data_IF_600348938691
#
_entry.id   IF_600348938691
#
_cell.length_a   1.000
_cell.length_b   1.000
_cell.length_c   1.000
_cell.angle_alpha   90.00
_cell.angle_beta   90.00
_cell.angle_gamma   90.00
#
_symmetry.space_group_name_H-M   'P 1'
#
loop_
_entity.id
_entity.type
_entity.pdbx_description
1 polymer ?
#
# COMPACT_ATOMS: atom_id res chain seq x y z
N UNK A 1 40.16 9.25 66.44
CA UNK A 1 41.32 8.50 65.28
C UNK A 1 40.49 7.43 65.65
N UNK A 2 39.78 6.43 64.30
CA UNK A 2 39.75 5.24 63.84
C UNK A 2 38.97 4.78 64.74
N UNK A 3 37.62 3.79 63.76
CA UNK A 3 37.98 2.69 64.36
C UNK A 3 37.42 1.36 62.90
N UNK A 4 37.79 0.56 62.66
CA UNK A 4 38.27 -0.53 61.79
C UNK A 4 36.58 -0.56 60.92
N UNK A 5 36.60 -0.68 59.73
CA UNK A 5 36.01 -1.61 58.41
C UNK A 5 36.84 -2.61 57.88
N UNK A 6 36.07 -3.56 58.36
CA UNK A 6 34.72 -4.56 58.33
C UNK A 6 34.70 -5.41 56.99
N UNK A 7 34.78 -6.06 56.99
CA UNK A 7 34.46 -7.70 55.66
C UNK A 7 34.13 -6.89 54.57
N UNK A 8 34.35 -7.62 53.24
CA UNK A 8 33.83 -7.21 52.35
C UNK A 8 32.48 -8.42 52.20
N UNK A 9 30.77 -8.57 52.19
CA UNK A 9 30.36 -9.05 51.91
C UNK A 9 30.09 -9.89 50.36
N UNK A 10 30.04 -11.25 49.72
CA UNK A 10 29.90 -11.76 48.29
C UNK A 10 28.82 -11.01 47.83
N UNK A 11 29.17 -11.27 46.11
CA UNK A 11 28.16 -11.07 45.26
C UNK A 11 27.30 -11.92 45.55
N UNK A 12 25.90 -11.89 45.37
CA UNK A 12 24.47 -12.76 45.05
C UNK A 12 24.66 -12.53 43.74
N UNK A 13 24.41 -13.65 42.63
CA UNK A 13 23.94 -13.60 41.73
C UNK A 13 22.92 -13.85 42.15
N UNK A 14 21.59 -13.30 41.33
CA UNK A 14 19.97 -13.51 41.31
C UNK A 14 20.11 -13.86 40.01
N UNK A 15 19.49 -15.21 39.97
CA UNK A 15 18.94 -16.06 38.75
C UNK A 15 17.52 -16.35 38.59
N UNK A 16 17.01 -15.42 37.32
CA UNK A 16 15.58 -15.39 37.43
C UNK A 16 15.47 -16.74 36.39
N UNK A 17 15.01 -18.11 37.14
CA UNK A 17 14.58 -18.90 36.04
C UNK A 17 12.67 -18.82 35.90
N UNK A 18 12.87 -18.33 34.65
CA UNK A 18 11.71 -18.45 33.67
C UNK A 18 11.12 -19.78 33.58
N UNK A 19 10.38 -20.53 34.41
CA UNK A 19 9.76 -21.45 33.67
C UNK A 19 8.67 -21.25 32.66
N UNK A 20 8.67 -22.32 31.84
CA UNK A 20 7.21 -22.20 30.52
C UNK A 20 6.71 -23.35 31.00
N UNK A 21 5.41 -22.99 31.07
CA UNK A 21 4.41 -23.89 31.42
C UNK A 21 3.33 -24.05 30.00
N UNK A 22 3.20 -25.18 29.61
CA UNK A 22 2.62 -25.44 27.90
C UNK A 22 1.11 -24.37 27.58
N UNK A 23 1.29 -23.42 26.76
CA UNK A 23 0.37 -22.80 26.38
C UNK A 23 -0.43 -23.53 25.26
N UNK A 24 -1.46 -24.08 25.33
CA UNK A 24 -2.14 -24.99 24.58
C UNK A 24 -3.03 -23.70 23.55
N UNK A 25 -2.52 -23.34 22.19
CA UNK A 25 -2.74 -22.39 21.64
C UNK A 25 -3.74 -23.23 20.87
N UNK A 26 -5.20 -23.34 20.62
CA UNK A 26 -5.64 -24.11 19.65
C UNK A 26 -5.39 -23.46 18.08
N UNK A 27 -4.39 -24.39 17.30
CA UNK A 27 -3.93 -24.30 15.87
C UNK A 27 -5.47 -23.92 14.98
N UNK A 28 -5.77 -22.99 14.21
CA UNK A 28 -6.37 -22.72 13.06
C UNK A 28 -6.75 -23.91 12.11
N UNK A 29 -7.47 -24.34 11.61
CA UNK A 29 -8.16 -25.45 10.76
C UNK A 29 -7.09 -25.62 9.53
N UNK A 30 -6.41 -24.42 9.06
CA UNK A 30 -5.74 -24.90 7.85
C UNK A 30 -4.48 -25.61 8.56
N UNK A 31 -4.08 -26.19 9.88
CA UNK A 31 -2.93 -26.75 10.09
C UNK A 31 -3.11 -28.20 10.57
N UNK A 32 -4.51 -28.42 9.91
CA UNK A 32 -5.05 -30.32 9.91
C UNK A 32 -4.75 -30.67 8.36
N UNK A 33 -4.03 -30.40 7.53
CA UNK A 33 -4.20 -30.68 6.30
C UNK A 33 -2.09 -31.15 6.50
N UNK A 34 -1.69 -30.52 6.90
CA UNK A 34 -0.41 -30.50 6.62
C UNK A 34 0.40 -32.14 7.21
N UNK A 35 -0.02 -32.82 7.87
CA UNK A 35 -0.14 -33.71 8.30
C UNK A 35 0.07 -34.83 6.63
N UNK A 36 -0.50 -34.95 6.16
CA UNK A 36 -0.60 -36.07 5.48
C UNK A 36 0.40 -35.87 3.77
N UNK A 37 1.11 -35.02 3.99
CA UNK A 37 2.20 -34.77 2.78
C UNK A 37 3.73 -34.88 2.89
N UNK A 38 3.51 -35.20 4.40
CA UNK A 38 5.64 -35.32 4.62
C UNK A 38 6.47 -33.90 4.65
N UNK A 39 6.10 -33.01 4.22
CA UNK A 39 6.87 -31.91 4.38
C UNK A 39 7.77 -31.68 5.45
N UNK A 40 9.11 -31.40 5.69
CA UNK A 40 9.48 -30.64 6.70
C UNK A 40 9.11 -29.36 6.94
N UNK A 41 9.12 -28.70 8.16
CA UNK A 41 8.88 -27.06 8.54
C UNK A 41 9.78 -26.18 7.52
N UNK A 42 10.70 -26.52 7.19
CA UNK A 42 11.28 -25.82 6.10
C UNK A 42 11.16 -25.60 4.85
N UNK A 43 10.35 -26.78 4.25
CA UNK A 43 10.01 -26.78 2.83
C UNK A 43 8.28 -26.31 3.09
N UNK A 44 7.68 -26.46 4.02
CA UNK A 44 6.13 -26.11 4.18
C UNK A 44 6.65 -24.12 4.61
N UNK A 45 7.62 -23.76 5.17
CA UNK A 45 7.71 -22.29 5.33
C UNK A 45 8.22 -21.60 3.81
N UNK A 46 9.35 -22.51 3.17
CA UNK A 46 9.28 -22.17 1.35
C UNK A 46 8.11 -22.43 0.68
N UNK A 47 7.44 -22.91 0.48
CA UNK A 47 6.09 -22.94 0.01
C UNK A 47 4.93 -21.83 0.05
N UNK A 48 4.68 -21.42 1.55
CA UNK A 48 4.48 -20.49 2.22
C UNK A 48 4.86 -19.30 1.14
N UNK A 49 6.27 -19.14 1.93
CA UNK A 49 7.12 -17.67 1.10
C UNK A 49 7.12 -17.91 -0.95
N UNK A 50 6.82 -19.01 -1.30
CA UNK A 50 6.60 -18.70 -2.71
C UNK A 50 5.38 -18.52 -2.85
N UNK A 51 4.30 -19.09 -2.58
CA UNK A 51 2.87 -18.74 -2.62
C UNK A 51 2.74 -17.10 -2.14
N UNK A 52 3.21 -16.60 -1.08
CA UNK A 52 3.24 -15.19 -0.49
C UNK A 52 4.36 -14.55 -1.90
N UNK A 53 5.77 -14.87 -2.29
CA UNK A 53 6.16 -14.07 -3.78
C UNK A 53 5.34 -14.27 -5.06
N UNK A 54 4.55 -15.27 -5.10
CA UNK A 54 3.85 -15.20 -6.38
C UNK A 54 2.21 -14.39 -6.35
N UNK A 55 1.71 -14.07 -5.21
CA UNK A 55 0.27 -13.37 -4.80
C UNK A 55 1.68 -11.74 -4.67
N UNK A 56 2.46 -11.82 -4.13
CA UNK A 56 3.02 -10.39 -4.35
C UNK A 56 3.29 -9.93 -6.12
N UNK A 57 3.99 -10.95 -6.22
CA UNK A 57 4.33 -11.02 -8.26
C UNK A 57 3.04 -10.87 -9.00
N UNK A 58 1.32 -10.70 -8.47
CA UNK A 58 0.27 -10.84 -9.09
C UNK A 58 0.41 -8.98 -8.62
N UNK A 59 0.56 -8.69 -7.29
CA UNK A 59 0.11 -7.36 -6.97
C UNK A 59 1.35 -6.25 -7.87
N UNK A 60 1.92 -6.91 -7.94
CA UNK A 60 3.12 -6.55 -8.67
C UNK A 60 2.70 -6.05 -10.00
N UNK A 61 2.04 -6.82 -10.91
CA UNK A 61 1.61 -6.72 -12.40
C UNK A 61 0.80 -5.67 -11.93
N UNK A 62 -0.41 -5.96 -11.23
CA UNK A 62 -1.44 -4.74 -11.68
C UNK A 62 -1.34 -3.15 -11.52
N UNK A 63 -0.65 -3.33 -10.24
CA UNK A 63 0.00 -1.47 -10.17
C UNK A 63 0.77 -0.63 -11.53
N UNK A 64 1.28 -1.64 -11.87
CA UNK A 64 2.38 -0.85 -12.76
C UNK A 64 1.59 -1.12 -13.82
N UNK A 65 0.32 -2.31 -14.79
CA UNK A 65 -0.16 -2.05 -15.47
C UNK A 65 -0.80 -0.92 -15.44
N UNK A 66 -1.69 -0.68 -14.43
CA UNK A 66 -2.20 0.37 -14.41
C UNK A 66 -2.24 1.77 -14.26
N UNK A 67 -0.56 2.06 -14.55
CA UNK A 67 -0.02 3.38 -14.73
C UNK A 67 0.40 3.79 -12.72
N UNK A 68 0.26 2.75 -12.20
CA UNK A 68 0.85 3.21 -11.01
C UNK A 68 2.12 2.99 -10.92
N UNK A 69 3.02 3.53 -9.63
CA UNK A 69 4.20 3.05 -9.25
C UNK A 69 4.15 2.31 -8.28
N UNK A 70 5.09 0.99 -7.91
CA UNK A 70 4.95 0.16 -7.22
C UNK A 70 6.39 0.76 -6.02
N UNK A 71 5.66 1.16 -4.61
CA UNK A 71 6.90 1.48 -3.65
C UNK A 71 7.38 -0.19 -3.40
N UNK A 72 8.70 0.25 -2.55
CA UNK A 72 9.53 -1.13 -1.79
C UNK A 72 8.88 -2.13 -1.00
N UNK A 73 7.51 -1.55 -0.61
CA UNK A 73 7.05 -2.60 1.05
C UNK A 73 5.63 -2.79 0.06
N UNK A 74 5.32 -2.86 -1.19
CA UNK A 74 3.74 -3.44 -1.90
C UNK A 74 2.97 -2.25 -1.83
N UNK A 75 3.53 -1.36 -1.56
CA UNK A 75 2.01 -0.11 -1.63
C UNK A 75 2.47 0.22 -3.36
N UNK A 76 1.03 0.45 -4.13
CA UNK A 76 0.63 1.61 -5.40
C UNK A 76 0.15 2.98 -5.02
N UNK A 77 1.47 3.56 -5.65
CA UNK A 77 1.37 4.90 -5.78
C UNK A 77 0.47 5.19 -7.40
N UNK A 78 -0.48 5.92 -7.52
CA UNK A 78 -1.21 7.15 -8.70
C UNK A 78 -1.07 8.08 -8.06
N UNK A 79 -0.90 8.66 -9.68
CA UNK A 79 -0.72 9.82 -10.08
C UNK A 79 -2.32 10.18 -10.86
N UNK A 80 -3.57 11.28 -10.13
CA UNK A 80 -4.55 11.65 -10.93
C UNK A 80 -4.31 12.46 -11.95
N UNK A 81 -4.82 12.31 -13.12
CA UNK A 81 -4.82 13.18 -13.99
C UNK A 81 -6.01 14.24 -13.92
N UNK A 82 -7.07 14.55 -13.38
CA UNK A 82 -7.68 15.42 -13.01
C UNK A 82 -7.46 15.92 -11.72
N UNK A 83 -7.33 17.79 -11.98
CA UNK A 83 -6.68 18.51 -11.01
C UNK A 83 -7.58 18.93 -9.92
N UNK A 84 -7.43 18.74 -8.64
CA UNK A 84 -8.66 19.09 -8.43
C UNK A 84 -7.25 20.11 -6.72
N UNK A 85 -8.27 21.11 -6.10
CA UNK A 85 -8.21 21.74 -5.04
C UNK A 85 -7.81 20.57 -3.48
N UNK A 86 -7.10 21.20 -2.65
CA UNK A 86 -6.21 20.40 -1.78
C UNK A 86 -7.73 19.86 -0.78
N UNK A 87 -8.29 20.36 -0.35
CA UNK A 87 -9.76 19.91 -0.32
C UNK A 87 -10.40 18.73 -0.48
N UNK A 88 -10.42 18.69 -1.88
CA UNK A 88 -11.25 17.79 -2.55
C UNK A 88 -10.10 16.75 -3.08
N UNK A 89 -8.59 16.77 -3.06
CA UNK A 89 -7.94 15.97 -3.46
C UNK A 89 -8.03 14.21 -2.71
N UNK A 90 -8.53 14.38 -1.34
CA UNK A 90 -8.53 13.17 -1.07
C UNK A 90 -9.93 12.33 -1.06
N UNK A 91 -10.96 13.21 -1.36
CA UNK A 91 -12.07 11.95 -1.70
C UNK A 91 -11.66 11.72 -2.89
N UNK A 92 -11.16 12.68 -3.75
CA UNK A 92 -11.02 12.27 -5.33
C UNK A 92 -10.23 10.66 -5.39
N UNK A 93 -9.27 10.23 -4.34
CA UNK A 93 -8.16 9.73 -4.39
C UNK A 93 -9.03 8.04 -4.20
N UNK A 94 -9.81 8.32 -2.82
CA UNK A 94 -10.70 7.60 -2.28
C UNK A 94 -11.60 6.97 -3.49
N UNK A 95 -12.48 7.57 -4.01
CA UNK A 95 -13.64 7.70 -5.55
C UNK A 95 -13.12 6.94 -6.68
N UNK A 96 -11.42 7.23 -6.40
CA UNK A 96 -10.98 6.65 -7.77
C UNK A 96 -10.12 5.12 -7.77
N UNK A 97 -9.77 5.32 -6.54
CA UNK A 97 -8.48 4.06 -6.68
C UNK A 97 -8.65 3.38 -5.19
N UNK A 98 -9.96 3.82 -4.49
CA UNK A 98 -9.95 3.24 -3.02
C UNK A 98 -9.28 2.97 -1.93
N UNK A 99 -8.26 4.27 -2.37
CA UNK A 99 -7.01 4.64 -1.59
C UNK A 99 -7.27 6.22 -0.82
N UNK A 100 -6.21 6.82 -0.32
CA UNK A 100 -5.94 8.39 0.21
C UNK A 100 -5.06 8.90 -0.52
N UNK A 101 -5.27 10.36 -0.14
CA UNK A 101 -3.62 10.87 -0.69
C UNK A 101 -2.60 10.30 -0.03
N UNK A 102 -0.82 10.09 -0.82
CA UNK A 102 -0.06 9.26 -0.38
C UNK A 102 0.14 10.13 0.90
N UNK A 103 0.79 9.05 1.70
CA UNK A 103 1.85 9.07 2.95
C UNK A 103 3.36 9.23 2.48
N UNK A 104 4.21 9.76 2.40
CA UNK A 104 5.63 9.14 2.28
C UNK A 104 6.82 8.90 3.31
N UNK A 105 6.53 7.24 3.81
CA UNK A 105 7.11 6.88 4.67
C UNK A 105 8.69 6.93 4.93
N UNK A 106 9.02 6.40 3.49
CA UNK A 106 10.98 6.33 3.31
C UNK A 106 11.06 6.49 2.00
N UNK A 107 12.52 6.63 1.77
CA UNK A 107 13.27 7.11 0.47
C UNK A 107 12.60 6.42 -0.37
N UNK A 108 11.96 5.48 -0.58
CA UNK A 108 11.17 4.08 -1.58
C UNK A 108 10.17 5.46 -1.89
N UNK A 109 9.38 5.14 -1.15
CA UNK A 109 7.95 6.17 -1.56
C UNK A 109 8.15 7.52 -2.18
N UNK A 110 9.40 8.17 -1.94
CA UNK A 110 9.56 9.18 -2.39
C UNK A 110 10.48 9.47 -3.80
N UNK A 111 10.86 8.52 -4.02
CA UNK A 111 11.25 7.57 -5.47
C UNK A 111 10.11 7.61 -6.20
N UNK A 112 9.43 6.56 -5.98
CA UNK A 112 7.91 5.68 -6.29
C UNK A 112 7.02 7.47 -6.96
N UNK A 113 6.77 8.33 -5.80
CA UNK A 113 6.14 9.61 -6.07
C UNK A 113 6.99 10.20 -7.00
N UNK A 114 8.13 10.66 -6.81
CA UNK A 114 9.13 11.33 -7.99
C UNK A 114 8.74 10.89 -8.95
N UNK A 115 8.61 9.53 -9.34
CA UNK A 115 8.72 8.92 -10.79
C UNK A 115 7.29 9.09 -11.37
N UNK A 116 6.47 8.90 -10.85
CA UNK A 116 5.15 9.19 -10.99
C UNK A 116 4.69 10.84 -11.39
N UNK A 117 5.34 12.01 -10.58
CA UNK A 117 5.68 13.20 -11.17
C UNK A 117 5.83 13.55 -12.00
N UNK A 118 7.30 12.79 -12.40
CA UNK A 118 8.03 13.21 -13.55
C UNK A 118 7.28 12.36 -14.98
N UNK A 119 6.31 11.71 -14.91
CA UNK A 119 5.55 11.66 -15.94
C UNK A 119 4.25 12.65 -16.43
N UNK A 120 3.99 13.31 -15.01
CA UNK A 120 2.56 14.10 -14.76
C UNK A 120 3.38 15.82 -15.55
N UNK A 121 4.49 16.04 -15.30
CA UNK A 121 5.03 17.50 -15.11
C UNK A 121 5.30 17.75 -16.01
N UNK A 122 6.02 17.76 -17.56
CA UNK A 122 5.83 17.70 -18.93
C UNK A 122 6.69 19.71 -19.01
N UNK A 123 6.81 19.86 -17.75
CA UNK A 123 7.78 21.17 -18.07
C UNK A 123 6.92 22.37 -17.22
N UNK A 124 5.63 22.18 -17.09
CA UNK A 124 4.95 23.08 -16.31
C UNK A 124 4.99 23.65 -15.33
N UNK A 125 5.56 23.23 -14.17
CA UNK A 125 5.18 23.84 -12.74
C UNK A 125 3.90 22.88 -12.01
N UNK A 126 4.27 21.63 -12.50
CA UNK A 126 3.14 21.67 -11.51
C UNK A 126 3.12 21.35 -10.24
N UNK A 127 1.93 20.89 -9.44
CA UNK A 127 2.11 20.63 -8.06
C UNK A 127 1.59 19.09 -8.12
N UNK A 128 1.89 18.73 -7.06
CA UNK A 128 0.58 17.17 -7.07
C UNK A 128 0.49 17.17 -5.20
N UNK A 129 -0.91 17.18 -4.62
CA UNK A 129 -1.30 17.30 -3.38
C UNK A 129 -0.76 15.62 -2.89
N UNK A 130 -0.58 16.01 -1.43
CA UNK A 130 0.21 14.60 -1.02
C UNK A 130 -1.19 14.54 0.41
N UNK A 131 -0.33 13.41 1.10
CA UNK A 131 -2.02 13.50 2.31
C UNK A 131 -1.10 14.16 4.07
N UNK A 132 -0.01 15.01 3.65
CA UNK A 132 0.64 15.73 4.49
C UNK A 132 -0.32 16.64 5.06
N UNK A 133 -0.56 17.16 6.45
CA UNK A 133 -1.44 18.77 6.55
C UNK A 133 -1.13 18.48 8.09
N UNK A 134 -0.80 19.95 8.41
CA UNK A 134 -0.78 20.82 9.68
C UNK A 134 -1.89 21.09 10.22
N UNK A 135 -2.04 20.85 11.76
CA UNK A 135 -3.46 21.40 12.24
C UNK A 135 -2.88 23.32 12.06
N UNK A 136 -3.94 23.52 12.16
CA UNK A 136 -4.78 25.35 11.79
C UNK A 136 -3.65 25.95 12.79
N UNK A 137 -2.75 26.94 12.44
CA UNK A 137 -2.35 27.69 12.90
C UNK A 137 -0.71 27.47 13.81
N UNK A 138 -0.66 25.95 13.13
CA UNK A 138 0.73 25.30 13.92
C UNK A 138 1.36 24.76 12.44
N UNK A 139 2.63 24.37 13.12
CA UNK A 139 4.05 23.59 12.05
C UNK A 139 3.87 21.80 12.41
N UNK A 140 2.68 21.32 13.05
CA UNK A 140 2.28 19.79 13.59
C UNK A 140 1.90 19.28 12.54
N UNK A 141 2.42 18.44 11.78
CA UNK A 141 1.98 18.05 10.55
C UNK A 141 1.57 16.29 11.03
N UNK A 142 0.64 16.27 9.78
CA UNK A 142 0.02 14.53 10.27
C UNK A 142 -0.30 13.76 9.01
N UNK A 143 -0.68 13.08 8.86
CA UNK A 143 -0.53 12.21 7.38
C UNK A 143 -2.20 12.05 7.85
N UNK A 144 -3.13 11.74 6.69
CA UNK A 144 -4.49 12.12 6.07
C UNK A 144 -4.82 10.34 6.57
N UNK A 145 -4.01 9.52 6.11
CA UNK A 145 -4.15 8.13 6.15
C UNK A 145 -3.94 7.67 7.72
N UNK A 146 -3.66 8.51 9.00
CA UNK A 146 -3.12 8.08 10.28
C UNK A 146 -2.16 7.26 10.43
N UNK A 147 -1.03 7.66 9.16
CA UNK A 147 0.44 6.82 9.10
C UNK A 147 1.08 7.85 9.88
N UNK A 148 2.47 7.84 10.80
CA UNK A 148 2.99 7.84 11.88
C UNK A 148 4.61 8.16 11.57
N UNK A 149 5.08 8.29 9.97
CA UNK A 149 5.92 8.32 9.76
C UNK A 149 6.62 10.05 9.92
N UNK A 150 8.21 10.17 10.09
CA UNK A 150 8.30 11.18 10.53
C UNK A 150 9.74 11.69 8.84
N UNK A 151 9.36 10.72 8.03
CA UNK A 151 10.32 10.67 7.00
C UNK A 151 9.85 11.94 5.98
N UNK A 152 8.75 13.04 6.33
CA UNK A 152 8.87 14.48 5.44
C UNK A 152 9.82 15.42 5.95
N UNK A 153 10.33 15.26 7.04
CA UNK A 153 10.66 15.99 8.21
C UNK A 153 12.11 16.16 6.71
N UNK A 154 12.75 15.28 6.46
CA UNK A 154 14.06 15.35 5.74
C UNK A 154 14.08 15.78 4.20
N UNK A 155 12.52 15.69 3.49
CA UNK A 155 12.31 16.26 2.63
C UNK A 155 11.70 17.28 1.88
N UNK A 156 11.44 18.61 2.98
CA UNK A 156 11.51 19.73 2.57
C UNK A 156 12.06 20.58 1.95
N UNK A 157 11.39 21.60 1.00
CA UNK A 157 12.05 22.29 -0.05
C UNK A 157 13.34 23.27 0.83
N UNK A 158 13.62 23.91 0.18
CA UNK A 158 14.57 25.28 1.18
C UNK A 158 13.73 26.29 1.37
N UNK A 159 13.55 26.31 2.57
CA UNK A 159 12.74 27.47 3.55
C UNK A 159 11.42 26.63 3.57
N UNK A 160 11.00 25.61 3.58
CA UNK A 160 9.71 24.70 3.86
C UNK A 160 9.96 24.10 5.26
N UNK A 161 9.02 24.29 6.22
CA UNK A 161 7.59 24.73 6.04
C UNK A 161 8.07 26.21 6.07
N UNK A 162 7.46 27.18 5.51
CA UNK A 162 7.70 28.58 5.56
C UNK A 162 6.48 29.25 6.15
N UNK A 163 5.17 28.98 7.03
CA UNK A 163 4.04 29.45 7.11
C UNK A 163 3.23 28.70 8.02
N UNK A 164 2.61 29.30 9.26
CA UNK A 164 1.89 28.34 9.90
C UNK A 164 0.28 28.90 9.35
N UNK A 165 0.26 29.03 8.50
CA UNK A 165 -1.13 29.60 8.13
C UNK A 165 -1.30 28.84 6.90
N UNK A 166 -0.07 27.87 6.12
CA UNK A 166 -0.15 27.02 4.80
C UNK A 166 -0.33 25.74 5.73
N UNK A 167 -1.89 24.80 5.61
CA UNK A 167 -1.87 23.60 6.31
C UNK A 167 -2.05 22.51 5.44
N UNK A 168 -2.10 22.64 3.84
CA UNK A 168 -1.87 21.49 2.94
C UNK A 168 -0.74 21.51 2.08
N UNK A 169 0.09 20.14 2.20
CA UNK A 169 1.49 19.52 1.36
C UNK A 169 1.60 19.26 0.25
N UNK A 170 2.08 19.63 -1.00
CA UNK A 170 2.40 19.44 -2.34
C UNK A 170 3.83 19.20 -2.50
N UNK A 171 3.84 17.92 -3.04
CA UNK A 171 5.14 17.50 -3.99
C UNK A 171 4.97 18.90 -5.47
N UNK A 172 6.49 19.12 -5.09
CA UNK A 172 6.54 20.43 -5.63
C UNK A 172 7.33 20.23 -6.99
N UNK A 173 7.32 20.42 -8.51
CA UNK A 173 8.25 20.29 -9.66
C UNK A 173 8.70 21.36 -9.42
N UNK A 174 9.74 21.10 -10.61
CA UNK A 174 10.77 22.48 -11.09
C UNK A 174 9.90 23.71 -11.30
N UNK A 175 10.50 24.48 -10.91
CA UNK A 175 9.37 26.24 -11.20
C UNK A 175 10.19 26.82 -11.27
N UNK A 176 10.69 27.60 -12.59
CA UNK A 176 11.49 28.77 -12.83
C UNK A 176 12.72 28.53 -13.02
N UNK A 177 13.30 27.26 -13.18
CA UNK A 177 14.36 26.49 -13.10
C UNK A 177 15.27 26.63 -11.90
N UNK A 178 14.21 26.71 -10.69
CA UNK A 178 14.83 25.85 -9.41
C UNK A 178 14.69 24.45 -9.43
N UNK A 179 15.18 23.81 -9.29
CA UNK A 179 15.16 22.09 -8.90
C UNK A 179 14.42 21.96 -7.77
N UNK A 180 13.09 22.09 -7.65
CA UNK A 180 12.85 21.57 -6.28
C UNK A 180 12.00 19.90 -6.56
N UNK A 181 12.76 19.59 -7.64
CA UNK A 181 12.63 18.06 -7.95
C UNK A 181 12.13 16.75 -6.57
N UNK A 182 10.74 16.85 -6.61
CA UNK A 182 9.94 16.21 -5.76
C UNK A 182 10.15 16.88 -4.39
N UNK A 183 10.61 17.94 -3.97
CA UNK A 183 10.58 18.30 -2.46
C UNK A 183 8.81 18.64 -2.02
N UNK A 184 8.93 18.78 -0.86
CA UNK A 184 7.59 18.84 -0.14
C UNK A 184 7.37 20.90 -0.14
N UNK A 185 6.52 21.49 -0.42
CA UNK A 185 6.51 22.59 0.53
C UNK A 185 4.53 22.83 0.73
N UNK A 186 4.62 23.78 1.53
CA UNK A 186 3.36 24.39 2.24
C UNK A 186 2.00 24.57 1.19
N UNK A 187 1.02 25.35 1.35
CA UNK A 187 0.43 25.73 0.78
C UNK A 187 -1.24 26.11 1.67
N UNK A 188 -1.81 26.99 1.43
CA UNK A 188 -3.11 27.01 1.95
C UNK A 188 -4.00 26.28 1.67
N UNK A 189 -4.91 25.33 2.50
CA UNK A 189 -5.74 24.50 2.16
C UNK A 189 -7.10 24.77 1.61
N UNK A 190 -7.59 26.71 1.69
CA UNK A 190 -8.37 26.86 1.42
C UNK A 190 -8.27 27.76 0.09
N UNK A 191 -7.67 28.03 -0.85
CA UNK A 191 -6.74 28.54 -1.98
C UNK A 191 -7.72 27.77 -3.11
N UNK A 192 -8.21 28.45 -4.05
CA UNK A 192 -8.32 28.21 -5.07
C UNK A 192 -7.33 27.11 -6.31
N UNK A 193 -5.98 27.32 -5.78
CA UNK A 193 -4.95 26.06 -6.27
C UNK A 193 -5.27 24.81 -6.36
N UNK A 194 -4.94 24.49 -8.35
CA UNK A 194 -5.10 23.38 -8.28
C UNK A 194 -4.44 22.48 -9.21
N UNK A 195 -3.88 21.23 -8.44
CA UNK A 195 -2.98 20.34 -8.59
C UNK A 195 -3.58 19.14 -8.78
N UNK A 196 -2.07 18.29 -9.58
CA UNK A 196 -2.92 16.82 -9.30
C UNK A 196 -2.53 16.51 -8.25
N UNK A 197 -3.21 14.90 -8.07
CA UNK A 197 -3.34 13.88 -6.68
C UNK A 197 -2.64 12.87 -6.61
N UNK A 198 -1.62 12.99 -5.65
CA UNK A 198 -1.04 11.45 -5.45
C UNK A 198 -1.71 10.50 -4.46
N UNK A 199 -1.89 9.68 -4.99
CA UNK A 199 -2.71 8.64 -4.69
C UNK A 199 -2.04 7.25 -4.07
N UNK A 200 -2.32 6.87 -2.61
CA UNK A 200 -1.53 6.06 -2.02
C UNK A 200 -2.46 5.07 -1.58
N UNK A 201 -2.81 3.45 -2.16
CA UNK A 201 -3.21 2.47 -2.16
C UNK A 201 -2.14 1.35 -1.43
N UNK A 202 -2.62 1.19 -0.35
CA UNK A 202 -1.66 -0.02 0.66
C UNK A 202 -1.42 -1.15 -0.14
N UNK A 203 -0.41 -1.78 -0.18
CA UNK A 203 -0.46 -3.19 -0.49
C UNK A 203 -0.98 -4.35 0.12
N UNK A 204 -1.22 -5.37 -0.52
CA UNK A 204 -2.88 -6.25 -0.58
C UNK A 204 -3.36 -4.96 0.54
N UNK A 205 -4.41 -4.12 0.17
CA UNK A 205 -5.38 -3.31 0.27
C UNK A 205 -5.69 -3.14 -1.01
N UNK A 206 -6.64 -3.69 -1.38
CA UNK A 206 -7.60 -3.75 -2.66
C UNK A 206 -8.44 -5.04 -1.65
N UNK A 207 -9.71 -4.13 -1.25
CA UNK A 207 -11.06 -5.63 -0.58
C UNK A 207 -10.69 -6.79 -1.51
N UNK A 208 -10.46 -8.08 -1.42
CA UNK A 208 -10.33 -9.25 -1.87
C UNK A 208 -11.38 -10.25 -0.76
N UNK A 209 -12.55 -9.74 -1.31
CA UNK A 209 -13.46 -10.53 -0.81
C UNK A 209 -13.56 -11.80 -0.01
N UNK A 210 -13.37 -12.82 -1.08
CA UNK A 210 -13.25 -14.07 -1.42
C UNK A 210 -12.21 -14.81 -1.38
N UNK A 211 -10.83 -14.07 -1.11
CA UNK A 211 -9.42 -14.37 -1.06
C UNK A 211 -9.11 -15.52 -2.10
N UNK A 212 -9.79 -15.24 -3.14
CA UNK A 212 -8.87 -15.92 -4.27
C UNK A 212 -7.17 -15.31 -4.82
N UNK A 213 -6.67 -14.17 -4.42
CA UNK A 213 -5.97 -13.65 -4.61
C UNK A 213 -5.79 -12.42 -5.74
N UNK A 214 -7.30 -11.89 -6.21
CA UNK A 214 -7.37 -10.75 -7.36
C UNK A 214 -8.23 -9.80 -6.63
N UNK A 215 -7.85 -8.91 -7.07
CA UNK A 215 -8.45 -7.57 -6.00
C UNK A 215 -10.15 -7.43 -6.87
N UNK A 216 -10.99 -7.18 -5.76
CA UNK A 216 -12.27 -6.99 -5.97
C UNK A 216 -13.08 -5.99 -7.02
N UNK A 217 -12.25 -5.06 -7.44
CA UNK A 217 -11.82 -3.80 -8.38
C UNK A 217 -12.07 -4.67 -9.68
N UNK A 218 -11.27 -5.40 -9.71
CA UNK A 218 -10.84 -6.15 -11.31
C UNK A 218 -11.29 -7.85 -11.48
N UNK A 219 -11.74 -8.00 -10.09
CA UNK A 219 -12.36 -9.21 -10.47
C UNK A 219 -13.84 -9.11 -10.98
N UNK A 220 -14.02 -10.38 -11.34
CA UNK A 220 -15.45 -10.02 -12.04
C UNK A 220 -16.34 -10.86 -11.38
N UNK A 221 -16.02 -11.52 -10.51
CA UNK A 221 -16.54 -12.01 -9.57
C UNK A 221 -16.58 -12.30 -8.10
N UNK A 222 -16.39 -11.11 -7.51
CA UNK A 222 -15.63 -10.58 -6.55
C UNK A 222 -15.90 -10.96 -4.88
N UNK A 223 -17.12 -12.09 -5.10
CA UNK A 223 -17.27 -12.57 -4.09
C UNK A 223 -17.22 -14.52 -4.04
N UNK A 224 -16.84 -14.73 -5.69
CA UNK A 224 -16.42 -16.51 -6.01
C UNK A 224 -14.90 -16.37 -6.13
N UNK A 225 -14.59 -17.18 -4.89
CA UNK A 225 -12.95 -17.26 -5.15
C UNK A 225 -12.53 -18.45 -5.77
N UNK A 226 -13.25 -18.76 -6.47
CA UNK A 226 -12.65 -19.53 -7.49
C UNK A 226 -13.00 -19.30 -8.96
N UNK A 227 -13.23 -17.95 -9.44
CA UNK A 227 -13.87 -17.04 -10.68
C UNK A 227 -13.16 -15.70 -10.64
N UNK A 228 -12.11 -15.64 -11.33
CA UNK A 228 -11.71 -13.91 -11.29
C UNK A 228 -12.36 -13.57 -12.57
N UNK A 229 -12.42 -13.74 -13.91
CA UNK A 229 -12.61 -13.52 -15.24
C UNK A 229 -13.75 -13.77 -15.84
N UNK A 230 -14.09 -13.18 -16.84
CA UNK A 230 -15.44 -13.53 -17.34
C UNK A 230 -14.80 -12.75 -19.01
N UNK A 231 -14.21 -13.81 -19.66
CA UNK A 231 -13.25 -13.10 -20.91
C UNK A 231 -14.42 -12.70 -22.04
N UNK A 232 -15.03 -12.96 -22.15
CA UNK A 232 -16.36 -12.52 -23.37
C UNK A 232 -17.17 -12.22 -22.62
N UNK A 233 -17.83 -11.92 -21.52
CA UNK A 233 -18.56 -10.96 -20.76
C UNK A 233 -19.88 -11.49 -20.44
N UNK A 234 -20.53 -12.90 -20.55
CA UNK A 234 -21.42 -13.38 -21.06
C UNK A 234 -22.43 -13.94 -19.63
N UNK A 235 -21.04 -13.40 -18.47
CA UNK A 235 -21.67 -13.91 -17.04
C UNK A 235 -21.17 -14.96 -16.41
N UNK A 236 -20.62 -16.01 -17.08
CA UNK A 236 -20.26 -17.54 -16.82
C UNK A 236 -18.27 -17.04 -16.31
N UNK A 237 -17.76 -17.86 -15.02
CA UNK A 237 -16.63 -17.44 -15.00
C UNK A 237 -15.70 -18.24 -15.93
N UNK A 238 -14.80 -17.84 -16.40
CA UNK A 238 -13.77 -18.73 -17.68
C UNK A 238 -13.25 -20.09 -16.86
N UNK A 239 -13.43 -20.35 -15.87
CA UNK A 239 -13.18 -21.59 -15.10
C UNK A 239 -14.21 -22.80 -14.90
N UNK A 240 -15.24 -21.84 -15.28
CA UNK A 240 -16.57 -22.65 -15.03
C UNK A 240 -17.32 -22.91 -16.89
N UNK A 241 -16.84 -21.66 -17.71
CA UNK A 241 -17.42 -21.53 -18.70
C UNK A 241 -17.05 -22.49 -19.87
N UNK A 242 -17.14 -23.41 -20.75
CA UNK A 242 -16.77 -24.48 -21.57
C UNK A 242 -16.11 -24.07 -22.98
N UNK A 243 -16.46 -22.54 -23.14
CA UNK A 243 -16.43 -21.70 -24.26
C UNK A 243 -15.83 -20.11 -23.58
N UNK A 244 -14.35 -20.03 -23.11
CA UNK A 244 -14.38 -18.94 -22.41
C UNK A 244 -14.99 -17.40 -23.38
N UNK A 245 -14.60 -17.46 -24.74
CA UNK A 245 -14.21 -16.96 -26.09
C UNK A 245 -15.42 -16.74 -26.84
N UNK A 246 -16.60 -17.07 -26.62
CA UNK A 246 -17.82 -17.55 -27.57
C UNK A 246 -18.47 -16.98 -26.37
N UNK A 247 -19.63 -15.79 -26.35
CA UNK A 247 -20.33 -15.52 -25.40
C UNK A 247 -21.83 -15.46 -25.90
N UNK A 248 -22.09 -16.74 -26.74
CA UNK A 248 -23.12 -17.43 -27.05
C UNK A 248 -23.56 -18.98 -26.34
N UNK A 249 -22.45 -19.41 -26.12
CA UNK A 249 -21.97 -20.87 -25.80
C UNK A 249 -21.19 -21.28 -23.98
N UNK A 250 -22.00 -21.73 -23.61
CA UNK A 250 -21.28 -21.78 -21.77
C UNK A 250 -21.02 -22.97 -21.21
N UNK A 251 -21.81 -24.19 -21.98
CA UNK A 251 -22.26 -25.54 -21.38
C UNK A 251 -22.11 -26.41 -22.81
N UNK A 252 -20.52 -27.73 -22.47
CA UNK A 252 -20.59 -28.69 -23.30
C UNK A 252 -20.87 -29.83 -22.53
N UNK A 253 -22.66 -30.04 -22.53
CA UNK A 253 -22.66 -31.43 -21.66
C UNK A 253 -22.31 -32.68 -22.02
N UNK A 254 -21.76 -32.78 -23.41
CA UNK A 254 -21.51 -34.15 -24.01
C UNK A 254 -20.15 -34.36 -24.64
N UNK A 255 -19.21 -33.21 -24.21
CA UNK A 255 -17.52 -32.96 -24.60
C UNK A 255 -17.17 -33.11 -26.06
N UNK A 256 -18.36 -32.71 -26.96
CA UNK A 256 -17.62 -32.71 -27.92
C UNK A 256 -17.11 -31.33 -28.60
N UNK A 257 -17.15 -30.74 -28.03
CA UNK A 257 -16.76 -28.50 -28.60
C UNK A 257 -17.85 -28.33 -29.19
N UNK A 258 -18.85 -28.48 -29.15
CA UNK A 258 -20.14 -27.49 -29.42
C UNK A 258 -20.42 -27.30 -28.22
N UNK A 259 -21.68 -26.39 -28.35
CA UNK A 259 -22.16 -26.04 -27.03
C UNK A 259 -23.63 -26.50 -27.71
N UNK A 260 -24.37 -26.26 -26.22
CA UNK A 260 -25.70 -27.20 -25.88
C UNK A 260 -27.17 -26.11 -25.90
#
# INVERSE_FOLDING_TARGET
ALPRRGKRPRTQHVSWVVTHGPVTTVMPRAVRGAARTGLSWRAAAAVACAALATACSAALADCVADGGALASNGDCFFAQGVRTDPVSADASCQSTYGGRLASIRDAGDAAAIAALFAQLNNGQGAVAWIGLRAAAGTENHAWLDGDTSTFFESIWATSEPGNVLEECVFVHGNYGGQPHDGKLADHWCHDTQTGFSICRVPGPACDDRDNDGVCDRTDAFPDDPTESADTDGDGVGDNADAFPNDPTETTDTDGDGVGD
#
